data_IF_561490748839
#
_entry.id   IF_561490748839
#
_cell.length_a   1.000
_cell.length_b   1.000
_cell.length_c   1.000
_cell.angle_alpha   90.00
_cell.angle_beta   90.00
_cell.angle_gamma   90.00
#
_symmetry.space_group_name_H-M   'P 1'
#
loop_
_entity.id
_entity.type
_entity.pdbx_description
1 polymer ?
#
# COMPACT_ATOMS: atom_id res chain seq x y z
N UNK A 1 -10.87 -35.46 18.23
CA UNK A 1 -9.79 -34.45 18.50
C UNK A 1 -10.02 -32.98 18.48
N UNK A 2 -9.53 -32.41 19.17
CA UNK A 2 -10.61 -31.20 19.89
C UNK A 2 -10.30 -29.63 19.26
N UNK A 3 -11.28 -29.14 19.30
CA UNK A 3 -11.27 -27.87 18.37
C UNK A 3 -10.05 -26.81 18.58
N UNK A 4 -9.24 -26.25 17.71
CA UNK A 4 -8.53 -25.22 17.84
C UNK A 4 -9.16 -23.84 17.44
N UNK A 5 -10.01 -23.91 19.43
CA UNK A 5 -10.49 -22.08 19.63
C UNK A 5 -9.70 -21.15 19.18
N UNK A 6 -9.50 -20.62 18.09
CA UNK A 6 -8.37 -19.57 17.68
C UNK A 6 -9.37 -18.01 18.48
N UNK A 7 -8.41 -17.69 19.00
CA UNK A 7 -8.89 -16.32 19.93
C UNK A 7 -9.65 -15.73 19.50
N UNK A 8 -11.38 -15.64 20.37
CA UNK A 8 -12.50 -14.88 19.48
C UNK A 8 -12.31 -13.23 19.21
N UNK A 9 -10.90 -12.89 19.25
CA UNK A 9 -10.55 -11.51 18.73
C UNK A 9 -10.11 -11.68 16.64
N UNK A 10 -9.61 -12.88 16.66
CA UNK A 10 -8.82 -12.89 15.44
C UNK A 10 -10.21 -13.13 14.62
N UNK A 11 -11.01 -13.94 14.89
CA UNK A 11 -12.43 -14.64 14.05
C UNK A 11 -12.79 -12.89 13.42
N UNK A 12 -13.59 -12.08 14.41
CA UNK A 12 -13.81 -11.19 13.84
C UNK A 12 -13.09 -9.88 13.33
N UNK A 13 -11.67 -9.67 13.14
CA UNK A 13 -10.88 -9.19 12.47
C UNK A 13 -10.79 -9.48 11.29
N UNK A 14 -10.34 -11.22 10.96
CA UNK A 14 -10.30 -12.07 10.10
C UNK A 14 -11.78 -11.39 8.93
N UNK A 15 -12.86 -11.58 9.50
CA UNK A 15 -14.02 -11.35 8.62
C UNK A 15 -14.02 -10.04 8.31
N UNK A 16 -14.12 -9.30 9.27
CA UNK A 16 -13.50 -7.45 8.88
C UNK A 16 -12.74 -7.42 7.65
N UNK A 17 -11.72 -8.06 7.90
CA UNK A 17 -10.41 -8.02 6.57
C UNK A 17 -11.58 -8.63 5.59
N UNK A 18 -12.06 -9.68 5.45
CA UNK A 18 -12.57 -10.67 4.43
C UNK A 18 -13.21 -9.53 3.41
N UNK A 19 -14.69 -9.36 4.16
CA UNK A 19 -15.15 -7.92 4.08
C UNK A 19 -14.89 -7.03 2.69
N UNK A 20 -13.67 -6.02 3.92
CA UNK A 20 -12.87 -5.13 3.15
C UNK A 20 -12.37 -5.64 1.57
N UNK A 21 -11.91 -6.90 1.64
CA UNK A 21 -11.06 -7.24 0.69
C UNK A 21 -11.65 -7.53 -0.52
N UNK A 22 -13.15 -8.43 -0.35
CA UNK A 22 -14.06 -8.61 -1.16
C UNK A 22 -14.90 -7.25 -1.86
N UNK A 23 -14.96 -6.04 -1.32
CA UNK A 23 -14.74 -4.92 -1.42
C UNK A 23 -14.28 -3.91 -2.11
N UNK A 24 -12.60 -4.21 -1.99
CA UNK A 24 -12.01 -4.04 -2.96
C UNK A 24 -11.30 -4.78 -4.16
N UNK A 25 -11.63 -5.67 -3.74
CA UNK A 25 -11.48 -6.82 -5.50
C UNK A 25 -12.79 -6.37 -6.22
N UNK A 26 -14.07 -6.14 -5.98
CA UNK A 26 -15.03 -5.99 -6.74
C UNK A 26 -14.99 -4.30 -7.16
N UNK A 27 -14.49 -3.68 -6.66
CA UNK A 27 -13.69 -2.10 -7.28
C UNK A 27 -13.07 -1.95 -8.06
N UNK A 28 -12.28 -3.09 -8.23
CA UNK A 28 -11.07 -2.93 -9.32
C UNK A 28 -11.62 -3.67 -10.84
N UNK A 29 -11.92 -3.06 -11.65
CA UNK A 29 -12.05 -3.67 -12.72
C UNK A 29 -11.12 -4.51 -13.72
N UNK A 30 -9.67 -3.59 -13.61
CA UNK A 30 -8.46 -4.68 -14.16
C UNK A 30 -8.57 -6.14 -13.14
N UNK A 31 -9.26 -6.90 -12.11
CA UNK A 31 -9.27 -7.74 -11.56
C UNK A 31 -10.20 -8.68 -11.90
N UNK A 32 -11.10 -8.66 -13.27
CA UNK A 32 -12.39 -9.12 -13.82
C UNK A 32 -11.96 -9.90 -14.57
N UNK A 33 -10.79 -9.34 -15.66
CA UNK A 33 -9.87 -10.03 -16.27
C UNK A 33 -9.48 -12.19 -15.81
N UNK A 34 -10.09 -12.60 -15.46
CA UNK A 34 -9.29 -13.73 -14.66
C UNK A 34 -8.20 -14.44 -15.89
N UNK A 35 -7.38 -13.99 -16.22
CA UNK A 35 -6.02 -14.30 -17.12
C UNK A 35 -5.03 -13.78 -16.56
N UNK A 36 -4.15 -14.77 -15.80
CA UNK A 36 -2.55 -14.26 -15.63
C UNK A 36 -1.82 -13.72 -16.85
N UNK A 37 -2.09 -13.77 -17.81
CA UNK A 37 -1.64 -13.18 -19.21
C UNK A 37 -1.83 -12.02 -19.14
N UNK A 38 -2.74 -11.39 -18.86
CA UNK A 38 -3.52 -10.40 -18.57
C UNK A 38 -2.43 -8.94 -17.61
N UNK A 39 -1.80 -8.51 -18.49
CA UNK A 39 -0.95 -7.23 -17.76
C UNK A 39 -1.92 -6.92 -16.58
N UNK A 40 -2.88 -6.04 -16.58
CA UNK A 40 -4.08 -5.48 -15.88
C UNK A 40 -4.35 -6.22 -14.92
N UNK A 41 -4.53 -7.53 -14.64
CA UNK A 41 -5.14 -8.68 -14.17
C UNK A 41 -3.67 -9.16 -13.11
N UNK A 42 -2.43 -9.05 -13.66
CA UNK A 42 -1.11 -9.22 -12.65
C UNK A 42 -1.21 -8.11 -12.28
N UNK A 43 -1.44 -6.56 -12.33
CA UNK A 43 -0.94 -5.62 -11.84
C UNK A 43 -2.19 -5.49 -10.26
N UNK A 44 -3.24 -5.91 -10.58
CA UNK A 44 -4.73 -6.03 -9.86
C UNK A 44 -3.76 -7.06 -8.57
N UNK A 45 -3.54 -7.78 -8.80
CA UNK A 45 -3.44 -9.20 -8.23
C UNK A 45 -2.32 -9.17 -7.10
N UNK A 46 -1.53 -8.55 -7.44
CA UNK A 46 -0.05 -8.48 -7.04
C UNK A 46 -0.46 -6.83 -6.19
N UNK A 47 -1.23 -5.88 -6.34
CA UNK A 47 -1.68 -5.37 -5.58
C UNK A 47 -2.63 -5.47 -4.33
N UNK A 48 -3.52 -6.65 -4.70
CA UNK A 48 -4.64 -7.26 -3.60
C UNK A 48 -3.47 -7.97 -2.41
N UNK A 49 -2.83 -8.71 -3.51
CA UNK A 49 -1.73 -9.65 -2.33
C UNK A 49 -0.83 -8.47 -1.54
N UNK A 50 -0.48 -7.24 -1.71
CA UNK A 50 -0.12 -6.47 -1.10
C UNK A 50 -0.70 -5.93 -0.23
N UNK A 51 -1.97 -5.55 -0.16
CA UNK A 51 -2.88 -4.91 0.54
C UNK A 51 -3.38 -5.85 1.73
N UNK A 52 -4.01 -7.39 1.18
CA UNK A 52 -4.01 -7.91 2.44
C UNK A 52 -3.33 -8.29 3.34
N UNK A 53 -1.36 -8.34 2.95
CA UNK A 53 -0.33 -8.67 3.63
C UNK A 53 -0.28 -7.36 3.96
N UNK A 54 -0.15 -6.07 3.99
CA UNK A 54 -0.57 -5.10 4.86
C UNK A 54 -1.36 -4.73 6.09
N UNK A 55 -2.63 -5.20 5.86
CA UNK A 55 -4.01 -5.44 6.65
C UNK A 55 -3.90 -6.75 7.68
N UNK A 56 -2.93 -7.89 7.32
CA UNK A 56 -3.22 -8.92 8.14
C UNK A 56 -1.79 -8.14 8.73
N UNK A 57 -0.27 -7.93 9.05
CA UNK A 57 0.32 -7.63 9.36
C UNK A 57 0.09 -6.54 10.72
N UNK A 58 -0.69 -5.68 10.26
CA UNK A 58 -1.27 -4.38 11.48
C UNK A 58 -2.60 -5.18 11.97
N UNK A 59 -2.89 -5.85 12.01
CA UNK A 59 -4.06 -6.37 12.55
C UNK A 59 -3.03 -7.68 13.60
N UNK A 60 -2.17 -8.13 13.67
CA UNK A 60 -1.59 -8.78 14.28
C UNK A 60 -1.03 -8.18 15.44
N UNK A 61 -1.38 -8.55 16.77
CA UNK A 61 -0.66 -7.47 17.70
C UNK A 61 -0.04 -8.80 18.60
N UNK A 62 0.17 -10.01 18.14
CA UNK A 62 1.18 -10.98 19.08
C UNK A 62 1.74 -11.15 17.75
N UNK A 63 3.36 -11.81 18.18
CA UNK A 63 4.32 -12.19 17.11
C UNK A 63 4.48 -13.44 17.09
N UNK A 64 3.22 -14.23 17.41
CA UNK A 64 2.41 -16.07 17.58
C UNK A 64 1.69 -16.21 16.11
N UNK A 65 1.06 -14.91 16.20
CA UNK A 65 -0.06 -14.90 14.82
C UNK A 65 0.38 -15.43 13.61
N UNK A 66 0.94 -16.48 13.19
CA UNK A 66 1.07 -16.41 11.52
C UNK A 66 0.04 -15.83 10.52
N UNK A 67 0.75 -15.24 9.71
CA UNK A 67 0.11 -15.03 8.31
C UNK A 67 -0.43 -16.50 7.69
N UNK A 68 -0.18 -17.67 7.60
CA UNK A 68 -0.89 -18.75 7.65
C UNK A 68 -2.12 -19.08 8.69
N UNK A 69 -2.48 -18.61 9.54
CA UNK A 69 -3.53 -18.75 10.39
C UNK A 69 -4.57 -17.98 9.88
N UNK A 70 -4.17 -16.74 9.59
CA UNK A 70 -5.15 -15.71 9.23
C UNK A 70 -5.60 -15.77 7.87
N UNK A 71 -4.46 -16.00 7.49
CA UNK A 71 -4.91 -17.03 5.58
C UNK A 71 -6.09 -18.12 5.62
N UNK A 72 -5.96 -19.15 6.44
CA UNK A 72 -6.79 -19.71 6.62
C UNK A 72 -8.30 -19.56 7.28
N UNK A 73 -7.94 -18.41 7.94
CA UNK A 73 -9.27 -17.69 8.53
C UNK A 73 -10.00 -17.29 7.61
N UNK A 74 -9.43 -16.41 6.20
CA UNK A 74 -9.90 -15.78 5.40
C UNK A 74 -10.67 -16.83 4.68
N UNK A 75 -9.30 -17.84 3.79
CA UNK A 75 -9.77 -18.99 3.25
C UNK A 75 -11.69 -19.71 3.67
N UNK A 76 -11.60 -20.05 5.12
CA UNK A 76 -12.85 -20.68 5.44
C UNK A 76 -13.92 -19.83 5.18
N UNK A 77 -14.10 -18.27 5.49
CA UNK A 77 -14.98 -17.57 4.70
C UNK A 77 -15.01 -17.26 3.53
N UNK A 78 -14.25 -17.50 2.58
CA UNK A 78 -14.02 -17.21 1.40
C UNK A 78 -14.67 -18.59 0.79
N UNK A 79 -14.36 -19.63 0.80
CA UNK A 79 -14.24 -20.87 0.32
C UNK A 79 -15.48 -21.58 0.04
N UNK A 80 -16.85 -21.09 1.08
CA UNK A 80 -18.16 -21.23 0.87
C UNK A 80 -19.00 -20.66 0.29
N UNK A 81 -17.91 -19.73 -0.87
CA UNK A 81 -18.86 -19.12 -1.99
C UNK A 81 -17.86 -19.35 -3.46
N UNK A 82 -18.81 -20.21 -4.12
CA UNK A 82 -17.58 -20.61 -5.08
C UNK A 82 -17.16 -19.51 -6.02
N UNK A 83 -17.79 -18.32 -6.37
CA UNK A 83 -17.43 -16.99 -6.80
C UNK A 83 -15.94 -16.48 -6.45
N UNK A 84 -15.39 -16.73 -5.83
CA UNK A 84 -14.32 -16.07 -4.90
C UNK A 84 -12.69 -17.21 -4.72
N UNK A 85 -13.25 -18.71 -4.74
CA UNK A 85 -12.29 -19.66 -4.82
C UNK A 85 -10.91 -19.14 -5.51
N UNK A 86 -10.74 -18.76 -6.77
CA UNK A 86 -10.17 -17.77 -7.49
C UNK A 86 -9.23 -16.75 -7.07
N UNK A 87 -9.61 -16.13 -5.90
CA UNK A 87 -9.40 -14.76 -5.06
C UNK A 87 -7.93 -15.14 -4.76
N UNK A 88 -7.93 -16.64 -4.25
CA UNK A 88 -6.78 -16.86 -3.29
C UNK A 88 -5.83 -17.10 -4.10
N UNK A 89 -5.63 -18.12 -4.81
CA UNK A 89 -4.97 -18.21 -5.90
C UNK A 89 -3.42 -17.73 -6.15
N UNK A 90 -3.63 -15.89 -6.16
CA UNK A 90 -2.45 -14.95 -6.13
C UNK A 90 -2.21 -14.61 -5.05
N UNK A 91 -2.62 -14.87 -3.79
CA UNK A 91 -2.50 -14.51 -2.47
C UNK A 91 -1.06 -15.21 -1.62
N UNK A 92 -0.13 -14.52 -1.26
CA UNK A 92 0.93 -15.03 -0.58
C UNK A 92 1.51 -14.77 0.13
N UNK A 93 2.69 -14.90 1.21
CA UNK A 93 3.14 -14.19 2.05
C UNK A 93 3.99 -13.61 1.86
N UNK A 94 4.35 -12.18 2.02
CA UNK A 94 5.12 -11.13 1.53
C UNK A 94 6.28 -10.80 2.63
N UNK A 95 7.53 -11.43 2.64
CA UNK A 95 8.53 -11.48 3.78
C UNK A 95 8.69 -9.57 4.15
N UNK A 96 8.45 -9.89 5.46
CA UNK A 96 8.80 -8.75 6.37
C UNK A 96 9.27 -7.62 5.80
N UNK A 97 10.52 -7.62 5.77
CA UNK A 97 11.47 -6.50 4.95
C UNK A 97 10.96 -6.06 3.61
N UNK A 98 10.53 -6.72 2.88
CA UNK A 98 9.96 -6.29 1.65
C UNK A 98 8.75 -5.73 1.73
N UNK A 99 7.67 -6.24 2.79
CA UNK A 99 6.77 -5.68 3.16
C UNK A 99 6.76 -4.10 3.61
N UNK A 100 7.84 -4.05 4.35
CA UNK A 100 8.42 -3.17 5.43
C UNK A 100 8.24 -1.76 4.36
N UNK A 101 9.54 -1.95 3.05
CA UNK A 101 9.66 -1.44 1.77
C UNK A 101 8.43 -0.59 1.14
N UNK A 102 7.65 -1.89 0.77
CA UNK A 102 6.56 -1.35 0.08
C UNK A 102 5.76 -0.85 0.62
N UNK A 103 5.53 -0.34 2.20
CA UNK A 103 4.59 0.62 2.85
C UNK A 103 5.34 1.88 2.62
N UNK A 104 6.57 1.78 2.89
CA UNK A 104 7.36 3.22 2.76
C UNK A 104 6.92 3.58 1.59
N UNK A 105 7.20 2.80 0.25
CA UNK A 105 6.93 3.51 -1.12
C UNK A 105 5.25 3.90 -1.52
N UNK A 106 4.39 3.00 -0.90
CA UNK A 106 2.90 3.13 -0.46
C UNK A 106 2.28 4.70 0.36
N UNK A 107 2.94 4.79 1.25
CA UNK A 107 2.94 6.52 1.87
C UNK A 107 3.59 7.35 0.86
N UNK A 108 4.64 7.50 0.52
CA UNK A 108 5.19 8.23 -0.34
C UNK A 108 4.36 8.29 -1.75
N UNK A 109 3.41 7.66 -2.36
CA UNK A 109 2.83 7.66 -3.75
C UNK A 109 1.21 8.55 -2.60
N UNK A 110 0.98 7.75 -1.91
CA UNK A 110 -0.31 8.57 -1.29
C UNK A 110 0.00 9.55 -0.84
N UNK A 111 0.93 10.31 -0.36
CA UNK A 111 0.99 11.78 -0.30
C UNK A 111 1.30 12.13 -1.44
N UNK A 112 2.17 12.20 -2.41
CA UNK A 112 2.00 12.49 -3.39
C UNK A 112 0.79 12.66 -4.19
N UNK A 113 0.12 11.31 -4.51
CA UNK A 113 -1.24 12.15 -5.19
C UNK A 113 -2.00 12.94 -4.49
N UNK A 114 -2.19 12.70 -3.37
CA UNK A 114 -2.80 14.15 -2.47
C UNK A 114 -2.27 15.40 -2.81
N UNK A 115 -0.71 15.64 -2.80
CA UNK A 115 -0.23 16.92 -3.41
C UNK A 115 -0.46 17.21 -4.73
N UNK A 116 -0.30 16.32 -5.12
CA UNK A 116 -0.44 16.34 -6.96
C UNK A 116 -2.15 16.47 -6.72
N UNK A 117 -2.93 16.33 -6.08
CA UNK A 117 -4.63 17.09 -6.93
C UNK A 117 -4.92 18.02 -6.11
N UNK A 118 -3.84 18.63 -5.09
CA UNK A 118 -3.78 19.96 -4.59
C UNK A 118 -3.18 20.91 -5.42
N UNK A 119 -2.29 20.79 -5.86
CA UNK A 119 -1.38 21.37 -7.06
C UNK A 119 -2.18 21.52 -8.31
N UNK A 120 -3.36 20.27 -8.97
CA UNK A 120 -3.26 20.89 -9.78
C UNK A 120 -4.55 21.37 -10.00
N UNK A 121 -5.52 20.96 -8.48
CA UNK A 121 -6.99 21.64 -8.79
C UNK A 121 -7.23 23.29 -8.75
N UNK A 122 -7.88 23.71 -9.42
CA UNK A 122 -8.49 25.00 -10.17
C UNK A 122 -9.47 25.75 -8.83
N UNK A 123 -9.61 24.98 -8.08
CA UNK A 123 -10.90 25.49 -7.38
C UNK A 123 -11.18 25.57 -6.08
N UNK A 124 -10.10 25.08 -5.37
CA UNK A 124 -10.29 24.62 -3.81
C UNK A 124 -9.58 25.53 -2.64
N UNK A 125 -10.25 26.25 -1.73
CA UNK A 125 -9.46 27.48 -1.08
C UNK A 125 -8.35 26.51 -0.42
N UNK A 126 -7.29 27.11 -0.28
CA UNK A 126 -5.96 27.17 0.48
C UNK A 126 -6.04 25.80 1.35
N UNK A 127 -6.11 24.79 0.52
CA UNK A 127 -6.14 23.61 0.67
C UNK A 127 -4.06 23.35 1.24
N UNK A 128 -4.08 22.88 2.70
CA UNK A 128 -2.55 23.11 3.26
C UNK A 128 -1.57 21.71 2.43
N UNK A 129 -0.43 22.32 2.11
CA UNK A 129 0.30 20.94 1.14
C UNK A 129 0.98 20.56 2.17
N UNK A 130 1.12 21.21 3.39
CA UNK A 130 2.29 20.68 4.06
C UNK A 130 2.42 19.62 5.03
N UNK A 131 1.10 19.30 5.79
CA UNK A 131 0.63 17.83 6.22
C UNK A 131 1.16 16.82 5.27
N UNK A 132 1.29 16.82 4.23
CA UNK A 132 1.47 16.21 3.17
C UNK A 132 2.71 15.75 2.50
N UNK A 133 3.61 16.53 2.58
CA UNK A 133 5.10 17.58 2.57
C UNK A 133 5.17 16.79 4.06
N UNK A 134 5.02 16.65 4.47
CA UNK A 134 6.27 16.52 5.95
C UNK A 134 6.04 15.31 6.41
N UNK A 135 5.02 14.29 5.79
CA UNK A 135 4.71 13.21 5.53
C UNK A 135 5.66 12.61 4.70
N UNK A 136 5.53 13.01 3.27
CA UNK A 136 6.55 12.35 2.36
C UNK A 136 7.89 12.49 3.02
N UNK A 137 8.03 13.44 3.47
CA UNK A 137 9.63 13.74 3.73
C UNK A 137 10.13 12.86 4.85
N UNK A 138 9.45 12.93 5.74
CA UNK A 138 9.60 11.60 7.23
C UNK A 138 9.82 10.21 6.37
N UNK A 139 9.01 9.39 5.18
CA UNK A 139 8.63 8.52 4.66
C UNK A 139 10.11 8.45 3.90
N UNK A 140 10.71 9.41 3.41
CA UNK A 140 11.69 9.62 2.08
C UNK A 140 12.47 9.23 3.11
N UNK A 141 12.93 10.45 4.20
CA UNK A 141 14.39 10.12 4.83
C UNK A 141 14.65 8.08 5.56
N UNK A 142 13.28 7.85 5.76
CA UNK A 142 13.85 6.41 6.47
C UNK A 142 13.87 5.67 4.50
N UNK A 143 13.30 5.81 3.39
CA UNK A 143 13.92 4.96 2.32
C UNK A 143 14.95 5.37 1.84
N UNK A 144 15.84 6.88 1.95
CA UNK A 144 17.07 6.85 1.84
C UNK A 144 18.17 6.25 2.95
N UNK A 145 17.73 6.12 4.15
CA UNK A 145 19.16 5.56 5.02
C UNK A 145 18.72 3.64 4.84
N UNK A 146 17.42 3.39 4.11
CA UNK A 146 17.54 1.91 3.88
C UNK A 146 18.39 1.79 2.24
N UNK A 147 18.54 2.93 1.56
CA UNK A 147 18.87 2.58 0.48
C UNK A 147 20.62 3.04 0.54
N UNK A 148 20.93 3.72 1.19
CA UNK A 148 22.70 4.38 2.01
C UNK A 148 22.93 3.38 2.80
N UNK A 149 22.16 2.50 3.62
CA UNK A 149 22.83 1.23 4.07
C UNK A 149 23.61 -0.09 2.84
N UNK A 150 24.57 -0.47 3.15
CA UNK A 150 25.06 -1.34 2.34
C UNK A 150 25.31 -1.47 0.82
N UNK A 151 25.01 -2.20 0.06
CA UNK A 151 25.08 -3.02 -1.05
C UNK A 151 24.16 -2.60 -2.07
N UNK A 152 23.14 -1.83 -1.68
CA UNK A 152 21.88 -2.02 -1.86
C UNK A 152 21.16 -0.97 -2.71
N UNK A 153 22.22 -0.28 -3.21
CA UNK A 153 21.51 0.95 -4.24
C UNK A 153 21.17 0.70 -5.63
N UNK A 154 21.42 -0.91 -5.51
CA UNK A 154 21.24 -1.19 -7.23
C UNK A 154 19.95 -2.00 -6.51
N UNK A 155 18.92 -2.23 -4.93
CA UNK A 155 18.12 -3.15 -5.02
C UNK A 155 16.92 -2.34 -6.07
N UNK A 156 15.94 -3.06 -6.06
CA UNK A 156 14.85 -2.49 -7.02
C UNK A 156 14.11 -1.84 -5.99
N UNK A 157 14.04 -1.62 -4.86
CA UNK A 157 13.35 -0.55 -3.89
C UNK A 157 14.05 0.91 -4.12
N UNK A 158 15.55 0.73 -4.05
CA UNK A 158 15.96 1.95 -4.23
C UNK A 158 15.88 2.57 -5.78
N UNK A 159 15.76 1.66 -6.88
CA UNK A 159 15.28 2.39 -8.19
C UNK A 159 14.50 2.69 -8.05
N UNK A 160 12.63 2.36 -7.53
CA UNK A 160 11.51 3.11 -7.47
C UNK A 160 11.78 4.18 -6.60
N UNK A 161 12.17 4.32 -5.40
CA UNK A 161 12.60 5.35 -4.60
C UNK A 161 13.31 6.67 -5.46
N UNK A 162 14.32 6.05 -6.74
CA UNK A 162 14.53 7.36 -7.09
C UNK A 162 13.65 7.65 -8.44
N UNK A 163 12.87 6.56 -8.81
CA UNK A 163 11.42 6.96 -9.69
C UNK A 163 10.94 8.26 -8.90
N UNK A 164 10.55 7.91 -7.73
CA UNK A 164 9.87 8.70 -7.20
C UNK A 164 10.20 9.96 -6.62
N UNK A 165 11.39 9.95 -6.47
CA UNK A 165 12.32 11.10 -6.41
C UNK A 165 12.29 12.66 -7.56
N UNK A 166 12.29 11.90 -8.81
CA UNK A 166 12.09 12.91 -10.25
C UNK A 166 10.90 13.08 -10.16
N UNK A 167 9.59 12.23 -9.69
CA UNK A 167 8.52 12.77 -9.96
C UNK A 167 7.74 13.65 -8.62
N UNK A 168 8.45 13.98 -8.12
CA UNK A 168 8.47 14.49 -6.77
C UNK A 168 9.07 15.83 -7.09
N UNK A 169 10.19 16.01 -7.55
CA UNK A 169 10.96 16.91 -8.33
C UNK A 169 10.01 18.01 -9.25
N UNK A 170 9.16 16.95 -10.13
CA UNK A 170 8.49 17.80 -10.83
C UNK A 170 7.11 18.40 -10.34
N UNK A 171 6.47 17.74 -9.17
CA UNK A 171 5.70 17.89 -8.57
C UNK A 171 5.87 19.55 -7.58
N UNK A 172 7.46 19.52 -7.29
CA UNK A 172 7.82 20.48 -6.84
C UNK A 172 7.96 21.93 -7.93
N UNK A 173 8.57 21.57 -8.78
CA UNK A 173 8.09 22.62 -10.22
C UNK A 173 7.00 23.45 -10.30
N UNK A 174 6.20 22.33 -10.45
CA UNK A 174 4.48 22.76 -10.58
C UNK A 174 3.98 23.78 -9.38
N UNK A 175 4.40 23.39 -8.05
CA UNK A 175 3.66 23.85 -6.86
C UNK A 175 4.68 25.57 -6.60
N UNK A 176 6.07 26.00 -7.21
CA UNK A 176 6.89 26.87 -7.23
C UNK A 176 6.47 27.87 -7.80
N UNK A 177 6.12 27.21 -9.29
CA UNK A 177 5.36 28.02 -10.35
C UNK A 177 3.42 28.93 -9.53
N UNK A 178 3.00 27.90 -8.73
CA UNK A 178 2.05 28.32 -8.81
C UNK A 178 1.71 28.79 -6.70
N UNK A 179 3.12 29.01 -6.33
CA UNK A 179 3.45 28.92 -4.77
C UNK A 179 2.85 30.26 -4.11
N UNK A 180 2.18 31.14 -4.71
CA UNK A 180 1.54 32.18 -4.12
C UNK A 180 -0.25 31.82 -4.19
N UNK A 181 -0.20 30.92 -4.71
CA UNK A 181 -1.75 30.10 -4.65
C UNK A 181 -1.86 29.37 -2.81
N UNK A 182 -0.66 29.50 -1.88
CA UNK A 182 -0.83 28.31 -1.46
C UNK A 182 -0.52 28.80 0.12
N UNK A 183 -0.84 28.58 1.34
CA UNK A 183 -0.45 29.36 2.79
C UNK A 183 0.45 28.52 3.40
N UNK A 184 1.36 27.25 2.70
CA UNK A 184 1.69 26.96 3.30
C UNK A 184 3.24 26.39 1.98
N UNK A 185 3.94 26.03 2.58
CA UNK A 185 5.25 25.76 1.10
C UNK A 185 5.39 23.68 1.55
N UNK A 186 5.08 23.71 -0.15
CA UNK A 186 5.75 22.06 -0.14
C UNK A 186 7.52 21.82 0.05
N UNK A 187 7.60 20.75 0.69
CA UNK A 187 9.29 20.85 1.37
C UNK A 187 10.12 19.99 0.16
N UNK A 188 10.89 20.53 -0.13
CA UNK A 188 11.80 19.94 -1.02
C UNK A 188 12.33 18.51 -0.38
N UNK A 189 12.46 17.62 -1.27
CA UNK A 189 13.26 16.06 -0.56
C UNK A 189 15.12 16.36 -0.90
N UNK A 190 15.51 16.06 0.45
CA UNK A 190 16.36 15.73 0.45
C UNK A 190 17.20 14.65 0.99
#
# INVERSE_FOLDING_TARGET
>A
MESSKSNFKDITTAKTICEQFIKLYNSLTDCKTKSNTNPKYKKCSEFLNYWINFKLRKSIKNEDSTFCSVYNGLESQISGRDDFSTLLDFIYDINKDDLHKMNILYSLYENYSKLNDIIDSSSVPKKQVLPHSTACCTDYIQAKYICNGGNNNSSTFCKKLGTFESEYEQLYQKFDEKRSQFSDNLIKLS
#
